data_IF_397701671858
#
_entry.id   IF_397701671858
#
_cell.length_a   1.000
_cell.length_b   1.000
_cell.length_c   1.000
_cell.angle_alpha   90.00
_cell.angle_beta   90.00
_cell.angle_gamma   90.00
#
_symmetry.space_group_name_H-M   'P 1'
#
loop_
_entity.id
_entity.type
_entity.pdbx_description
1 polymer ?
2 non-polymer ?
3 non-polymer ?
4 water ?
#
# COMPACT_ATOMS: atom_id res chain seq x y z
N UNK A 1 -3.12 -22.81 -8.65
CA UNK A 1 -4.48 -23.03 -9.24
C UNK A 1 -5.55 -22.95 -8.15
N UNK A 2 -5.43 -23.78 -7.12
CA UNK A 2 -6.41 -23.76 -6.04
C UNK A 2 -6.28 -22.44 -5.28
N UNK A 3 -7.39 -21.68 -5.17
CA UNK A 3 -7.26 -20.41 -4.45
C UNK A 3 -6.90 -20.64 -2.99
N UNK A 4 -6.07 -19.76 -2.45
CA UNK A 4 -5.67 -19.88 -1.07
C UNK A 4 -5.89 -18.56 -0.36
N UNK A 5 -5.33 -18.45 0.83
CA UNK A 5 -5.48 -17.28 1.70
C UNK A 5 -4.49 -17.38 2.84
N UNK A 6 -4.06 -16.22 3.33
CA UNK A 6 -3.11 -16.11 4.43
C UNK A 6 -3.67 -15.20 5.49
N UNK A 7 -3.21 -15.34 6.73
CA UNK A 7 -3.60 -14.38 7.75
C UNK A 7 -2.47 -13.35 7.55
N UNK A 8 -2.66 -12.12 8.05
CA UNK A 8 -1.60 -11.13 7.88
C UNK A 8 -0.26 -11.58 8.51
N UNK A 9 -0.35 -12.36 9.58
CA UNK A 9 0.85 -12.84 10.26
C UNK A 9 1.68 -13.77 9.35
N UNK A 10 1.01 -14.55 8.51
CA UNK A 10 1.70 -15.45 7.59
C UNK A 10 2.56 -14.62 6.63
N UNK A 11 1.94 -13.56 6.10
CA UNK A 11 2.62 -12.71 5.13
C UNK A 11 3.79 -11.97 5.77
N UNK A 12 3.60 -11.47 6.98
CA UNK A 12 4.68 -10.76 7.70
C UNK A 12 5.86 -11.72 7.92
N UNK A 13 5.54 -12.98 8.24
CA UNK A 13 6.53 -14.03 8.48
C UNK A 13 7.32 -14.31 7.20
N UNK A 14 6.61 -14.42 6.08
CA UNK A 14 7.24 -14.65 4.77
C UNK A 14 8.21 -13.50 4.43
N UNK A 15 7.84 -12.27 4.77
CA UNK A 15 8.68 -11.11 4.48
C UNK A 15 9.67 -10.82 5.62
N UNK A 16 9.77 -11.76 6.55
CA UNK A 16 10.70 -11.64 7.66
C UNK A 16 10.63 -10.31 8.40
N UNK A 17 9.43 -9.93 8.83
CA UNK A 17 9.26 -8.69 9.59
C UNK A 17 10.08 -8.90 10.87
N UNK A 18 10.70 -7.82 11.40
CA UNK A 18 11.50 -7.96 12.62
C UNK A 18 10.70 -8.40 13.85
N UNK A 19 11.20 -9.43 14.53
CA UNK A 19 10.55 -9.99 15.72
C UNK A 19 10.76 -9.13 16.95
N UNK A 20 9.88 -9.28 17.94
CA UNK A 20 9.99 -8.54 19.19
C UNK A 20 9.59 -7.08 19.15
N UNK A 21 9.02 -6.65 18.01
CA UNK A 21 8.59 -5.26 17.84
C UNK A 21 7.13 -5.28 17.40
N UNK A 22 6.30 -4.42 17.99
CA UNK A 22 4.88 -4.38 17.63
C UNK A 22 4.37 -2.97 17.33
N UNK A 23 5.27 -2.02 17.18
CA UNK A 23 4.83 -0.66 16.89
C UNK A 23 4.48 0.17 18.11
N UNK A 24 4.83 -0.31 19.30
CA UNK A 24 4.56 0.40 20.54
C UNK A 24 5.08 1.84 20.42
N UNK A 25 4.26 2.82 20.77
CA UNK A 25 4.68 4.21 20.71
C UNK A 25 4.44 4.90 19.39
N UNK A 26 3.97 4.13 18.41
CA UNK A 26 3.68 4.68 17.08
C UNK A 26 2.18 4.83 16.86
N UNK A 27 1.81 5.68 15.91
CA UNK A 27 0.40 5.85 15.54
C UNK A 27 0.34 5.80 14.01
N UNK A 28 -0.52 4.93 13.50
CA UNK A 28 -0.70 4.79 12.06
C UNK A 28 -2.05 5.39 11.69
N UNK A 29 -2.03 6.37 10.79
CA UNK A 29 -3.26 7.01 10.32
C UNK A 29 -3.71 6.28 9.04
N UNK A 30 -5.02 6.01 8.94
CA UNK A 30 -5.59 5.33 7.77
C UNK A 30 -6.68 6.24 7.21
N UNK A 31 -6.58 6.56 5.92
CA UNK A 31 -7.54 7.46 5.27
C UNK A 31 -8.67 6.68 4.60
N UNK A 32 -9.92 7.09 4.87
CA UNK A 32 -11.07 6.42 4.28
C UNK A 32 -12.09 7.47 3.79
N UNK A 33 -12.64 7.24 2.61
CA UNK A 33 -13.61 8.17 2.03
C UNK A 33 -15.04 7.61 1.97
N UNK A 34 -15.27 6.52 2.69
CA UNK A 34 -16.59 5.91 2.71
C UNK A 34 -16.63 4.72 3.66
N UNK A 35 -17.80 4.11 3.80
CA UNK A 35 -17.95 2.95 4.66
C UNK A 35 -17.60 3.17 6.12
N UNK A 36 -17.26 2.06 6.79
CA UNK A 36 -16.91 2.12 8.19
C UNK A 36 -16.50 0.76 8.72
N UNK A 37 -16.37 0.66 10.04
CA UNK A 37 -16.00 -0.59 10.67
C UNK A 37 -16.83 -0.78 11.93
N UNK A 38 -16.91 -2.02 12.39
CA UNK A 38 -17.65 -2.35 13.61
C UNK A 38 -16.69 -3.01 14.59
N UNK A 39 -16.84 -2.69 15.87
CA UNK A 39 -15.96 -3.24 16.89
C UNK A 39 -16.06 -4.76 17.01
N UNK A 40 -17.21 -5.32 16.68
CA UNK A 40 -17.40 -6.77 16.77
C UNK A 40 -16.44 -7.52 15.87
N UNK A 41 -16.39 -7.13 14.60
CA UNK A 41 -15.50 -7.79 13.64
C UNK A 41 -14.04 -7.64 14.06
N UNK A 42 -13.66 -6.43 14.47
CA UNK A 42 -12.29 -6.16 14.88
C UNK A 42 -11.88 -6.99 16.10
N UNK A 43 -12.70 -6.96 17.14
CA UNK A 43 -12.41 -7.73 18.35
C UNK A 43 -12.29 -9.22 18.05
N UNK A 44 -13.26 -9.76 17.30
CA UNK A 44 -13.24 -11.18 16.92
C UNK A 44 -11.95 -11.53 16.18
N UNK A 45 -11.61 -10.67 15.24
CA UNK A 45 -10.42 -10.88 14.42
C UNK A 45 -9.11 -10.84 15.20
N UNK A 46 -8.87 -9.77 15.95
CA UNK A 46 -7.61 -9.66 16.69
C UNK A 46 -7.48 -10.79 17.71
N UNK A 47 -8.59 -11.12 18.35
CA UNK A 47 -8.60 -12.21 19.32
C UNK A 47 -8.19 -13.50 18.61
N UNK A 48 -8.78 -13.75 17.43
CA UNK A 48 -8.49 -14.95 16.65
C UNK A 48 -7.01 -15.12 16.29
N UNK A 49 -6.30 -14.01 16.07
CA UNK A 49 -4.88 -14.07 15.71
C UNK A 49 -3.97 -14.08 16.92
N UNK A 50 -4.56 -14.00 18.11
CA UNK A 50 -3.78 -14.02 19.33
C UNK A 50 -2.99 -12.76 19.62
N UNK A 51 -3.37 -11.62 19.05
CA UNK A 51 -2.64 -10.39 19.34
C UNK A 51 -3.49 -9.53 20.27
N UNK A 52 -2.85 -8.68 21.05
CA UNK A 52 -3.56 -7.77 21.95
C UNK A 52 -4.13 -6.72 20.99
N UNK A 53 -5.44 -6.51 21.00
CA UNK A 53 -6.06 -5.56 20.08
C UNK A 53 -5.54 -4.14 20.21
N UNK A 54 -5.14 -3.54 19.07
CA UNK A 54 -4.65 -2.16 19.15
C UNK A 54 -5.84 -1.23 19.42
N UNK A 55 -5.55 -0.02 19.88
CA UNK A 55 -6.60 0.95 20.10
C UNK A 55 -6.90 1.46 18.71
N UNK A 56 -8.18 1.52 18.36
CA UNK A 56 -8.60 2.04 17.05
C UNK A 56 -9.59 3.16 17.34
N UNK A 57 -9.35 4.34 16.76
CA UNK A 57 -10.26 5.47 16.98
C UNK A 57 -10.60 6.08 15.62
N UNK A 58 -11.79 6.68 15.53
CA UNK A 58 -12.25 7.32 14.32
C UNK A 58 -12.14 8.84 14.47
N UNK A 59 -11.79 9.51 13.37
CA UNK A 59 -11.67 10.96 13.36
C UNK A 59 -12.56 11.48 12.23
N UNK A 60 -13.45 12.41 12.56
CA UNK A 60 -14.36 12.96 11.57
C UNK A 60 -13.76 14.15 10.84
N UNK A 61 -13.75 14.08 9.51
CA UNK A 61 -13.22 15.18 8.70
C UNK A 61 -14.36 15.71 7.84
N UNK A 62 -14.57 17.02 7.89
CA UNK A 62 -15.62 17.66 7.11
C UNK A 62 -17.00 17.02 7.29
N UNK A 63 -17.30 16.64 8.54
CA UNK A 63 -18.58 16.03 8.87
C UNK A 63 -18.77 14.54 8.62
N UNK A 64 -17.81 13.89 7.98
CA UNK A 64 -17.91 12.45 7.70
C UNK A 64 -17.57 11.65 8.96
N UNK A 65 -18.19 10.48 9.10
CA UNK A 65 -17.98 9.67 10.29
C UNK A 65 -17.89 8.19 9.95
N UNK A 66 -17.59 7.39 10.96
CA UNK A 66 -17.50 5.95 10.79
C UNK A 66 -18.92 5.41 10.58
N UNK A 67 -19.23 5.04 9.33
CA UNK A 67 -20.58 4.55 9.00
C UNK A 67 -20.58 3.26 8.17
N UNK A 68 -20.36 2.10 8.81
CA UNK A 68 -20.36 0.87 8.03
C UNK A 68 -21.73 0.65 7.38
N UNK A 69 -21.75 0.22 6.12
CA UNK A 69 -23.04 -0.03 5.46
C UNK A 69 -23.57 -1.44 5.79
N UNK A 70 -22.69 -2.30 6.29
CA UNK A 70 -23.08 -3.66 6.65
C UNK A 70 -22.93 -4.70 5.56
N UNK A 71 -22.63 -4.26 4.34
CA UNK A 71 -22.44 -5.14 3.19
C UNK A 71 -20.97 -5.57 3.12
N UNK A 72 -20.68 -6.86 3.35
CA UNK A 72 -19.28 -7.29 3.31
C UNK A 72 -18.60 -7.11 1.95
N UNK A 73 -19.40 -6.90 0.89
CA UNK A 73 -18.85 -6.68 -0.42
C UNK A 73 -18.79 -5.20 -0.80
N UNK A 74 -19.14 -4.34 0.15
CA UNK A 74 -19.11 -2.91 -0.08
C UNK A 74 -17.84 -2.26 0.45
N UNK A 75 -17.83 -0.93 0.66
CA UNK A 75 -16.66 -0.21 1.16
C UNK A 75 -16.12 -0.67 2.53
N UNK A 76 -16.98 -1.25 3.36
CA UNK A 76 -16.55 -1.75 4.65
C UNK A 76 -15.40 -2.77 4.46
N UNK A 77 -15.41 -3.47 3.33
CA UNK A 77 -14.37 -4.45 3.04
C UNK A 77 -13.00 -3.81 3.02
N UNK A 78 -12.90 -2.65 2.39
CA UNK A 78 -11.62 -1.95 2.31
C UNK A 78 -11.24 -1.33 3.66
N UNK A 79 -12.22 -0.71 4.33
CA UNK A 79 -11.98 -0.11 5.64
C UNK A 79 -11.47 -1.14 6.67
N UNK A 80 -12.18 -2.26 6.77
CA UNK A 80 -11.82 -3.29 7.73
C UNK A 80 -10.55 -4.05 7.31
N UNK A 81 -10.34 -4.23 6.01
CA UNK A 81 -9.09 -4.85 5.55
C UNK A 81 -7.90 -4.01 6.03
N UNK A 82 -7.99 -2.69 5.82
CA UNK A 82 -6.90 -1.78 6.16
C UNK A 82 -6.56 -1.79 7.65
N UNK A 83 -7.59 -1.73 8.48
CA UNK A 83 -7.40 -1.74 9.93
C UNK A 83 -6.90 -3.11 10.44
N UNK A 84 -7.48 -4.19 9.90
CA UNK A 84 -7.08 -5.53 10.33
C UNK A 84 -5.66 -5.91 9.95
N UNK A 85 -5.21 -5.53 8.75
CA UNK A 85 -3.84 -5.83 8.34
C UNK A 85 -2.87 -4.98 9.17
N UNK A 86 -3.09 -3.68 9.24
CA UNK A 86 -2.19 -2.82 10.01
C UNK A 86 -2.18 -3.19 11.51
N UNK A 87 -3.38 -3.33 12.08
CA UNK A 87 -3.51 -3.63 13.49
C UNK A 87 -3.00 -4.98 13.91
N UNK A 88 -3.14 -5.98 13.04
CA UNK A 88 -2.68 -7.33 13.37
C UNK A 88 -1.14 -7.40 13.40
N UNK A 89 -0.50 -6.55 12.59
CA UNK A 89 0.96 -6.56 12.47
C UNK A 89 1.73 -5.53 13.31
N UNK A 90 1.04 -4.47 13.72
CA UNK A 90 1.63 -3.45 14.61
C UNK A 90 0.57 -3.26 15.72
N UNK A 91 0.21 -4.34 16.43
CA UNK A 91 -0.79 -4.23 17.50
C UNK A 91 -0.44 -3.31 18.67
N UNK A 92 0.84 -2.96 18.80
CA UNK A 92 1.26 -2.05 19.85
C UNK A 92 1.02 -0.60 19.44
N UNK A 93 0.79 -0.38 18.15
CA UNK A 93 0.55 0.97 17.65
C UNK A 93 -0.90 1.38 17.85
N UNK A 94 -1.15 2.68 17.83
CA UNK A 94 -2.51 3.19 17.92
C UNK A 94 -2.91 3.42 16.48
N UNK A 95 -4.15 3.09 16.15
CA UNK A 95 -4.65 3.28 14.80
C UNK A 95 -5.72 4.37 14.81
N UNK A 96 -5.52 5.37 13.97
CA UNK A 96 -6.47 6.48 13.87
C UNK A 96 -7.02 6.42 12.43
N UNK A 97 -8.34 6.29 12.31
CA UNK A 97 -9.00 6.19 11.02
C UNK A 97 -9.73 7.49 10.73
N UNK A 98 -9.28 8.18 9.69
CA UNK A 98 -9.84 9.47 9.28
C UNK A 98 -10.89 9.32 8.18
N UNK A 99 -12.13 9.67 8.49
CA UNK A 99 -13.22 9.59 7.51
C UNK A 99 -13.52 10.98 6.93
N UNK A 100 -13.60 11.06 5.61
CA UNK A 100 -13.88 12.30 4.92
C UNK A 100 -14.86 12.06 3.77
N UNK A 101 -15.49 13.15 3.28
CA UNK A 101 -16.42 13.00 2.16
C UNK A 101 -15.63 12.53 0.96
N UNK A 102 -16.32 11.90 0.02
CA UNK A 102 -15.69 11.40 -1.19
C UNK A 102 -15.60 12.52 -2.25
N UNK A 103 -14.75 13.51 -1.94
CA UNK A 103 -14.49 14.65 -2.84
C UNK A 103 -12.97 14.92 -2.80
N UNK A 104 -12.46 15.69 -3.76
CA UNK A 104 -11.03 16.00 -3.78
C UNK A 104 -10.64 16.73 -2.50
N UNK A 105 -11.44 17.71 -2.11
CA UNK A 105 -11.15 18.48 -0.89
C UNK A 105 -11.22 17.61 0.37
N UNK A 106 -12.16 16.66 0.41
CA UNK A 106 -12.27 15.78 1.57
C UNK A 106 -11.02 14.92 1.70
N UNK A 107 -10.57 14.37 0.58
CA UNK A 107 -9.37 13.53 0.51
C UNK A 107 -8.17 14.37 0.98
N UNK A 108 -8.01 15.56 0.41
CA UNK A 108 -6.91 16.42 0.81
C UNK A 108 -6.96 16.75 2.30
N UNK A 109 -8.15 17.15 2.76
CA UNK A 109 -8.35 17.53 4.16
C UNK A 109 -8.09 16.39 5.14
N UNK A 110 -8.42 15.16 4.74
CA UNK A 110 -8.17 14.01 5.61
C UNK A 110 -6.65 13.82 5.78
N UNK A 111 -5.92 13.96 4.69
CA UNK A 111 -4.47 13.81 4.72
C UNK A 111 -3.82 14.87 5.58
N UNK A 112 -4.15 16.14 5.35
CA UNK A 112 -3.55 17.21 6.12
C UNK A 112 -3.98 17.15 7.58
N UNK A 113 -5.21 16.76 7.83
CA UNK A 113 -5.69 16.66 9.20
C UNK A 113 -4.87 15.60 9.94
N UNK A 114 -4.63 14.46 9.28
CA UNK A 114 -3.86 13.37 9.87
C UNK A 114 -2.41 13.79 10.11
N UNK A 115 -1.76 14.29 9.06
CA UNK A 115 -0.37 14.71 9.16
C UNK A 115 -0.08 15.73 10.28
N UNK A 116 -0.97 16.70 10.46
CA UNK A 116 -0.77 17.75 11.46
C UNK A 116 -1.49 17.54 12.79
N UNK A 117 -2.13 16.38 12.95
CA UNK A 117 -2.91 16.03 14.14
C UNK A 117 -2.11 16.02 15.45
N UNK A 118 -2.33 17.03 16.32
CA UNK A 118 -1.62 17.12 17.61
C UNK A 118 -2.18 16.20 18.71
N UNK A 119 -3.34 15.59 18.46
CA UNK A 119 -3.90 14.69 19.45
C UNK A 119 -3.47 13.26 19.17
N UNK A 120 -3.57 12.81 17.92
CA UNK A 120 -3.18 11.44 17.59
C UNK A 120 -1.72 11.32 17.14
N UNK A 121 -1.16 12.42 16.61
CA UNK A 121 0.25 12.48 16.19
C UNK A 121 0.77 11.27 15.41
N UNK A 122 0.13 10.96 14.28
CA UNK A 122 0.62 9.81 13.51
C UNK A 122 2.01 9.99 12.90
N UNK A 123 2.79 8.90 12.83
CA UNK A 123 4.13 8.94 12.24
C UNK A 123 4.10 8.32 10.85
N UNK A 124 2.96 7.70 10.54
CA UNK A 124 2.78 6.99 9.28
C UNK A 124 1.34 7.20 8.81
N UNK A 125 1.14 7.38 7.51
CA UNK A 125 -0.19 7.54 6.92
C UNK A 125 -0.31 6.50 5.79
N UNK A 126 -1.40 5.75 5.80
CA UNK A 126 -1.68 4.69 4.83
C UNK A 126 -2.92 5.07 3.99
N UNK A 127 -2.77 5.01 2.67
CA UNK A 127 -3.82 5.43 1.74
C UNK A 127 -4.09 4.41 0.62
N UNK A 128 -5.34 4.27 0.21
CA UNK A 128 -5.66 3.36 -0.89
C UNK A 128 -5.55 4.11 -2.23
N UNK A 129 -5.82 3.42 -3.33
CA UNK A 129 -5.73 4.03 -4.66
C UNK A 129 -6.71 5.19 -4.86
N UNK A 130 -6.29 6.22 -5.59
CA UNK A 130 -7.14 7.37 -5.81
C UNK A 130 -7.54 7.69 -7.23
N UNK A 131 -7.07 6.94 -8.22
CA UNK A 131 -7.48 7.22 -9.60
C UNK A 131 -6.34 7.61 -10.54
N UNK A 132 -6.45 7.32 -11.85
CA UNK A 132 -5.38 7.68 -12.80
C UNK A 132 -4.96 9.14 -12.65
N UNK A 133 -3.64 9.36 -12.52
CA UNK A 133 -3.09 10.70 -12.29
C UNK A 133 -3.61 11.75 -13.28
N UNK A 134 -3.84 11.35 -14.52
CA UNK A 134 -4.34 12.31 -15.50
C UNK A 134 -5.87 12.49 -15.50
N UNK A 135 -6.55 11.89 -14.52
CA UNK A 135 -8.00 12.07 -14.42
C UNK A 135 -8.27 13.11 -13.31
N UNK A 136 -7.21 13.46 -12.59
CA UNK A 136 -7.26 14.43 -11.50
C UNK A 136 -7.14 15.88 -11.99
N UNK A 137 -7.85 16.80 -11.33
CA UNK A 137 -7.74 18.22 -11.69
C UNK A 137 -6.29 18.62 -11.35
N UNK A 138 -5.59 19.34 -12.25
CA UNK A 138 -4.21 19.74 -11.96
C UNK A 138 -4.03 20.43 -10.62
N UNK A 139 -4.97 21.30 -10.25
CA UNK A 139 -4.88 22.00 -8.96
C UNK A 139 -4.95 21.03 -7.79
N UNK A 140 -5.69 19.93 -7.96
CA UNK A 140 -5.80 18.93 -6.88
C UNK A 140 -4.48 18.16 -6.75
N UNK A 141 -3.88 17.81 -7.89
CA UNK A 141 -2.60 17.10 -7.88
C UNK A 141 -1.56 17.98 -7.14
N UNK A 142 -1.52 19.26 -7.49
CA UNK A 142 -0.56 20.18 -6.85
C UNK A 142 -0.78 20.27 -5.34
N UNK A 143 -2.04 20.43 -4.93
CA UNK A 143 -2.35 20.56 -3.50
C UNK A 143 -2.01 19.28 -2.74
N UNK A 144 -2.37 18.14 -3.32
CA UNK A 144 -2.09 16.85 -2.71
C UNK A 144 -0.57 16.61 -2.62
N UNK A 145 0.14 16.88 -3.71
CA UNK A 145 1.58 16.68 -3.73
C UNK A 145 2.24 17.57 -2.67
N UNK A 146 1.78 18.81 -2.51
CA UNK A 146 2.38 19.67 -1.48
C UNK A 146 2.11 19.11 -0.08
N UNK A 147 0.92 18.54 0.13
CA UNK A 147 0.60 17.94 1.42
C UNK A 147 1.60 16.79 1.71
N UNK A 148 1.97 16.04 0.66
CA UNK A 148 2.92 14.94 0.84
C UNK A 148 4.33 15.49 1.06
N UNK A 149 4.66 16.58 0.40
CA UNK A 149 5.97 17.19 0.59
C UNK A 149 6.08 17.65 2.07
N UNK A 150 5.01 18.23 2.58
CA UNK A 150 4.97 18.70 3.96
C UNK A 150 5.15 17.53 4.93
N UNK A 151 4.48 16.41 4.65
CA UNK A 151 4.59 15.22 5.51
C UNK A 151 6.06 14.76 5.56
N UNK A 152 6.73 14.77 4.41
CA UNK A 152 8.13 14.36 4.33
C UNK A 152 8.99 15.32 5.18
N UNK A 153 8.74 16.62 5.08
CA UNK A 153 9.50 17.60 5.87
C UNK A 153 9.24 17.38 7.37
N UNK A 154 8.06 16.88 7.71
CA UNK A 154 7.70 16.65 9.11
C UNK A 154 8.10 15.27 9.64
N UNK A 155 8.69 14.42 8.80
CA UNK A 155 9.08 13.09 9.25
C UNK A 155 7.95 12.07 9.37
N UNK A 156 6.92 12.24 8.55
CA UNK A 156 5.78 11.33 8.54
C UNK A 156 5.86 10.50 7.25
N UNK A 157 5.82 9.16 7.37
CA UNK A 157 5.88 8.31 6.18
C UNK A 157 4.47 8.21 5.57
N UNK A 158 4.37 8.32 4.24
CA UNK A 158 3.06 8.19 3.58
C UNK A 158 3.16 7.07 2.54
N UNK A 159 2.29 6.07 2.68
CA UNK A 159 2.26 4.91 1.77
C UNK A 159 0.94 4.90 1.01
N UNK A 160 0.98 4.50 -0.25
CA UNK A 160 -0.27 4.46 -1.04
C UNK A 160 -0.30 3.27 -1.99
N UNK A 161 -1.47 2.64 -2.08
CA UNK A 161 -1.69 1.51 -2.99
C UNK A 161 -1.51 2.01 -4.44
N UNK A 162 -0.87 1.19 -5.27
CA UNK A 162 -0.61 1.58 -6.67
C UNK A 162 -1.77 1.35 -7.64
N UNK A 163 -2.80 0.62 -7.21
CA UNK A 163 -3.93 0.38 -8.11
C UNK A 163 -4.17 -1.10 -8.36
N UNK A 164 -5.40 -1.43 -8.76
CA UNK A 164 -5.84 -2.80 -9.00
C UNK A 164 -6.26 -3.12 -10.44
N UNK A 165 -6.03 -2.20 -11.37
CA UNK A 165 -6.43 -2.45 -12.74
C UNK A 165 -5.28 -2.37 -13.75
N UNK A 166 -4.13 -2.93 -13.37
CA UNK A 166 -2.98 -2.96 -14.24
C UNK A 166 -2.40 -1.66 -14.71
N UNK A 167 -1.65 -1.74 -15.81
CA UNK A 167 -0.96 -0.59 -16.40
C UNK A 167 -1.85 0.45 -17.07
N UNK A 168 -3.12 0.11 -17.34
CA UNK A 168 -4.05 1.05 -17.96
C UNK A 168 -4.92 1.74 -16.88
N UNK A 169 -4.85 1.21 -15.66
CA UNK A 169 -5.54 1.78 -14.50
C UNK A 169 -7.05 2.06 -14.66
N UNK A 170 -7.72 1.17 -15.39
CA UNK A 170 -9.16 1.31 -15.57
C UNK A 170 -9.61 2.22 -16.70
N UNK A 171 -8.69 2.82 -17.43
CA UNK A 171 -9.08 3.70 -18.52
C UNK A 171 -8.97 2.98 -19.86
N UNK A 172 -9.87 3.29 -20.77
CA UNK A 172 -9.88 2.68 -22.09
C UNK A 172 -9.79 3.78 -23.13
N UNK A 173 -8.66 4.47 -23.11
CA UNK A 173 -8.42 5.57 -24.03
C UNK A 173 -7.20 5.27 -24.85
N UNK A 174 -6.81 3.99 -24.87
CA UNK A 174 -5.64 3.57 -25.64
C UNK A 174 -4.32 4.09 -25.10
N UNK A 175 -4.23 4.28 -23.79
CA UNK A 175 -3.01 4.76 -23.19
C UNK A 175 -2.82 4.08 -21.85
N UNK A 176 -1.57 4.08 -21.38
CA UNK A 176 -1.22 3.52 -20.08
C UNK A 176 -1.28 4.68 -19.08
N UNK A 177 -1.68 4.37 -17.85
CA UNK A 177 -1.81 5.39 -16.81
C UNK A 177 -1.33 4.86 -15.46
N UNK A 178 -0.69 5.73 -14.68
CA UNK A 178 -0.30 5.36 -13.33
C UNK A 178 -1.32 6.07 -12.42
N UNK A 179 -1.48 5.53 -11.23
CA UNK A 179 -2.44 6.02 -10.25
C UNK A 179 -1.87 7.08 -9.33
N UNK A 180 -2.74 7.95 -8.82
CA UNK A 180 -2.35 8.99 -7.89
C UNK A 180 -3.24 8.73 -6.67
N UNK A 181 -2.74 8.96 -5.45
CA UNK A 181 -1.42 9.45 -5.03
C UNK A 181 -0.14 8.64 -5.19
N UNK A 182 -0.22 7.38 -5.60
CA UNK A 182 0.99 6.59 -5.73
C UNK A 182 2.07 7.28 -6.57
N UNK A 183 1.67 8.01 -7.61
CA UNK A 183 2.62 8.67 -8.49
C UNK A 183 3.45 9.81 -7.86
N UNK A 184 2.95 10.41 -6.78
CA UNK A 184 3.70 11.47 -6.12
C UNK A 184 5.06 10.92 -5.72
N UNK A 185 6.15 11.68 -5.96
CA UNK A 185 7.49 11.22 -5.59
C UNK A 185 7.70 11.18 -4.06
N UNK A 186 6.78 11.80 -3.32
CA UNK A 186 6.87 11.84 -1.86
C UNK A 186 6.07 10.74 -1.16
N UNK A 187 5.50 9.84 -1.94
CA UNK A 187 4.70 8.74 -1.41
C UNK A 187 5.41 7.41 -1.67
N UNK A 188 5.33 6.47 -0.74
CA UNK A 188 5.94 5.16 -0.95
C UNK A 188 4.86 4.36 -1.67
N UNK A 189 5.01 4.22 -3.00
CA UNK A 189 4.03 3.53 -3.84
C UNK A 189 4.12 2.02 -3.66
N UNK A 190 2.97 1.41 -3.33
CA UNK A 190 2.90 -0.02 -3.06
C UNK A 190 2.18 -0.86 -4.12
N UNK A 191 2.94 -1.67 -4.84
CA UNK A 191 2.39 -2.53 -5.86
C UNK A 191 2.00 -3.91 -5.31
N UNK A 192 1.54 -4.79 -6.20
CA UNK A 192 1.08 -6.09 -5.75
C UNK A 192 1.62 -7.33 -6.45
N UNK A 193 1.76 -8.39 -5.67
CA UNK A 193 2.26 -9.64 -6.15
C UNK A 193 1.34 -10.81 -5.79
N UNK A 194 1.66 -11.96 -6.36
CA UNK A 194 1.00 -13.21 -6.00
C UNK A 194 2.11 -13.94 -5.22
N UNK A 195 1.90 -14.12 -3.93
CA UNK A 195 2.88 -14.76 -3.05
C UNK A 195 2.53 -16.20 -2.70
N UNK A 196 3.48 -17.11 -2.91
CA UNK A 196 3.32 -18.51 -2.52
C UNK A 196 4.42 -18.65 -1.45
N UNK A 197 4.01 -18.73 -0.19
CA UNK A 197 4.98 -18.82 0.89
C UNK A 197 4.50 -19.68 2.04
N UNK A 198 5.46 -20.13 2.84
CA UNK A 198 5.19 -20.92 4.03
C UNK A 198 5.97 -20.23 5.15
N UNK A 199 5.97 -20.81 6.34
CA UNK A 199 6.64 -20.17 7.47
C UNK A 199 8.13 -19.84 7.28
N UNK A 200 8.86 -20.78 6.70
CA UNK A 200 10.29 -20.61 6.55
C UNK A 200 10.86 -20.20 5.21
N UNK A 201 10.03 -20.05 4.18
CA UNK A 201 10.55 -19.65 2.87
C UNK A 201 9.48 -19.14 1.90
N UNK A 202 9.92 -18.42 0.87
CA UNK A 202 9.01 -17.96 -0.16
C UNK A 202 9.26 -18.94 -1.31
N UNK A 203 8.25 -19.72 -1.67
CA UNK A 203 8.38 -20.68 -2.77
C UNK A 203 8.33 -19.95 -4.12
N UNK A 204 7.52 -18.90 -4.21
CA UNK A 204 7.40 -18.16 -5.46
C UNK A 204 6.71 -16.81 -5.22
N UNK A 205 7.14 -15.78 -5.93
CA UNK A 205 6.48 -14.48 -5.82
C UNK A 205 6.57 -13.83 -7.20
N UNK A 206 5.41 -13.60 -7.82
CA UNK A 206 5.34 -13.04 -9.17
C UNK A 206 4.42 -11.83 -9.22
N UNK A 207 4.36 -11.15 -10.36
CA UNK A 207 3.47 -9.99 -10.50
C UNK A 207 1.99 -10.41 -10.37
N UNK A 208 1.20 -9.65 -9.61
CA UNK A 208 -0.21 -9.97 -9.52
C UNK A 208 -0.88 -9.57 -10.84
N UNK A 209 -1.41 -10.56 -11.57
CA UNK A 209 -2.13 -10.31 -12.83
C UNK A 209 -3.10 -11.47 -13.05
N UNK A 210 -4.38 -11.20 -12.80
CA UNK A 210 -5.46 -12.18 -12.96
C UNK A 210 -6.36 -11.75 -14.12
N UNK A 211 -5.81 -10.97 -15.03
CA UNK A 211 -6.57 -10.51 -16.18
C UNK A 211 -7.57 -9.42 -15.87
N UNK A 212 -8.30 -8.94 -16.89
CA UNK A 212 -9.32 -7.90 -16.76
C UNK A 212 -10.33 -8.20 -15.66
N UNK A 213 -10.73 -9.46 -15.58
CA UNK A 213 -11.73 -9.92 -14.62
C UNK A 213 -11.28 -9.97 -13.16
N UNK A 214 -10.03 -10.34 -12.93
CA UNK A 214 -9.53 -10.47 -11.57
C UNK A 214 -8.61 -9.40 -11.05
N UNK A 215 -8.25 -8.45 -11.92
CA UNK A 215 -7.38 -7.35 -11.52
C UNK A 215 -5.88 -7.61 -11.65
N UNK A 216 -5.10 -6.54 -11.53
CA UNK A 216 -3.64 -6.61 -11.63
C UNK A 216 -3.04 -5.37 -10.97
N UNK A 217 -1.83 -5.48 -10.47
CA UNK A 217 -1.19 -4.32 -9.83
C UNK A 217 -1.00 -3.13 -10.76
N UNK A 218 -1.13 -1.92 -10.20
CA UNK A 218 -0.85 -0.74 -10.98
C UNK A 218 0.68 -0.62 -11.05
N UNK A 219 1.16 0.16 -12.01
CA UNK A 219 2.59 0.37 -12.18
C UNK A 219 2.85 0.98 -13.54
N UNK A 220 3.92 1.77 -13.66
CA UNK A 220 4.23 2.40 -14.94
C UNK A 220 5.17 3.57 -14.77
N UNK A 221 5.02 4.56 -15.63
CA UNK A 221 5.87 5.76 -15.65
C UNK A 221 4.99 7.02 -15.66
N UNK A 222 5.17 7.89 -14.68
CA UNK A 222 4.36 9.11 -14.61
C UNK A 222 4.56 10.03 -15.80
N UNK A 223 3.48 10.72 -16.19
CA UNK A 223 3.51 11.69 -17.29
C UNK A 223 3.42 13.09 -16.64
N UNK A 224 3.33 13.13 -15.32
CA UNK A 224 3.23 14.38 -14.57
C UNK A 224 4.46 14.71 -13.73
N UNK A 225 5.00 13.72 -13.03
CA UNK A 225 6.17 13.92 -12.18
C UNK A 225 7.47 13.47 -12.83
N UNK A 226 8.47 14.37 -12.89
CA UNK A 226 9.76 14.00 -13.49
C UNK A 226 10.44 12.86 -12.72
N UNK A 227 11.36 12.19 -13.37
CA UNK A 227 12.11 11.11 -12.73
C UNK A 227 12.90 11.72 -11.56
N UNK A 228 12.65 11.25 -10.31
CA UNK A 228 13.39 11.81 -9.17
C UNK A 228 14.88 11.52 -9.24
N UNK A 229 15.68 12.45 -8.73
CA UNK A 229 17.13 12.30 -8.71
C UNK A 229 17.50 10.96 -8.04
N UNK A 230 16.83 10.63 -6.95
CA UNK A 230 17.14 9.37 -6.24
C UNK A 230 16.68 8.10 -6.95
N UNK A 231 15.93 8.24 -8.04
CA UNK A 231 15.44 7.07 -8.76
C UNK A 231 16.14 6.93 -10.13
N UNK A 232 17.08 7.83 -10.40
CA UNK A 232 17.79 7.81 -11.68
C UNK A 232 18.68 6.61 -11.95
N UNK A 233 19.00 5.83 -10.93
CA UNK A 233 19.82 4.65 -11.12
C UNK A 233 19.02 3.35 -10.98
N UNK A 234 17.68 3.48 -10.97
CA UNK A 234 16.80 2.31 -10.86
C UNK A 234 16.50 1.70 -12.23
N UNK A 235 16.86 2.43 -13.28
CA UNK A 235 16.62 2.00 -14.66
C UNK A 235 15.13 1.96 -15.01
N UNK A 236 14.43 3.03 -14.61
CA UNK A 236 13.01 3.18 -14.94
C UNK A 236 13.03 3.35 -16.46
N UNK A 237 12.17 2.64 -17.19
CA UNK A 237 12.17 2.79 -18.65
C UNK A 237 11.35 4.00 -19.06
N UNK A 238 11.39 4.38 -20.35
CA UNK A 238 10.59 5.51 -20.77
C UNK A 238 9.15 5.01 -20.80
N UNK A 239 8.19 5.93 -20.80
CA UNK A 239 6.79 5.55 -20.82
C UNK A 239 6.50 4.76 -22.08
N UNK A 240 5.55 3.81 -21.99
CA UNK A 240 5.18 3.01 -23.14
C UNK A 240 4.24 3.78 -24.07
N UNK A 241 3.75 4.93 -23.60
CA UNK A 241 2.86 5.75 -24.41
C UNK A 241 3.63 6.42 -25.55
N UNK A 242 3.05 6.44 -26.76
CA UNK A 242 3.73 7.07 -27.89
C UNK A 242 4.20 8.46 -27.46
N UNK A 243 5.46 8.76 -27.74
CA UNK A 243 6.02 10.04 -27.36
C UNK A 243 7.01 9.69 -26.28
N UNK A 244 6.74 8.57 -25.61
CA UNK A 244 7.58 8.06 -24.55
C UNK A 244 7.81 9.17 -23.52
N UNK A 245 9.04 9.27 -23.05
CA UNK A 245 9.35 10.29 -22.08
C UNK A 245 9.65 9.65 -20.74
N UNK A 246 10.58 10.23 -20.02
CA UNK A 246 10.92 9.69 -18.72
C UNK A 246 9.94 10.28 -17.69
N UNK A 247 9.89 9.65 -16.53
CA UNK A 247 9.05 10.14 -15.46
C UNK A 247 9.23 9.27 -14.24
N UNK A 248 8.64 9.70 -13.12
CA UNK A 248 8.70 8.96 -11.86
C UNK A 248 8.16 7.54 -12.08
N UNK A 249 8.93 6.52 -11.70
CA UNK A 249 8.47 5.16 -11.90
C UNK A 249 7.63 4.66 -10.74
N UNK A 250 6.56 3.95 -11.06
CA UNK A 250 5.65 3.39 -10.06
C UNK A 250 5.63 1.84 -10.25
N UNK A 251 5.65 1.05 -9.16
CA UNK A 251 5.69 1.43 -7.75
C UNK A 251 7.12 1.47 -7.20
N UNK A 252 7.24 1.65 -5.89
CA UNK A 252 8.55 1.65 -5.22
C UNK A 252 8.85 0.27 -4.64
N UNK A 253 7.82 -0.36 -4.07
CA UNK A 253 7.95 -1.70 -3.50
C UNK A 253 6.65 -2.46 -3.80
N UNK A 254 6.59 -3.74 -3.44
CA UNK A 254 5.39 -4.53 -3.69
C UNK A 254 5.24 -5.65 -2.69
N UNK A 255 4.00 -6.10 -2.51
CA UNK A 255 3.71 -7.18 -1.59
C UNK A 255 2.45 -7.92 -2.01
N UNK A 256 2.18 -9.04 -1.33
CA UNK A 256 1.03 -9.86 -1.66
C UNK A 256 -0.27 -9.08 -1.79
N UNK A 257 -0.90 -9.17 -2.96
CA UNK A 257 -2.17 -8.47 -3.23
C UNK A 257 -3.16 -9.33 -4.03
N UNK A 258 -2.70 -10.46 -4.56
CA UNK A 258 -3.57 -11.30 -5.37
C UNK A 258 -4.73 -11.93 -4.58
N UNK A 259 -6.02 -11.61 -4.93
CA UNK A 259 -7.13 -12.20 -4.17
C UNK A 259 -7.07 -13.74 -4.14
N UNK A 260 -6.47 -14.34 -5.18
CA UNK A 260 -6.34 -15.79 -5.28
C UNK A 260 -5.35 -16.35 -4.25
N UNK A 261 -4.58 -15.46 -3.61
CA UNK A 261 -3.64 -15.81 -2.54
C UNK A 261 -3.80 -14.68 -1.54
N UNK A 262 -5.06 -14.29 -1.34
CA UNK A 262 -5.44 -13.16 -0.50
C UNK A 262 -5.34 -13.22 1.00
N UNK A 263 -5.94 -12.22 1.65
CA UNK A 263 -5.92 -12.13 3.10
C UNK A 263 -7.20 -12.59 3.76
N UNK A 264 -7.07 -13.45 4.77
CA UNK A 264 -8.24 -13.90 5.51
C UNK A 264 -8.57 -12.75 6.45
N UNK A 265 -9.81 -12.26 6.39
CA UNK A 265 -10.28 -11.13 7.20
C UNK A 265 -11.73 -11.35 7.63
N UNK A 266 -12.21 -10.52 8.55
CA UNK A 266 -13.59 -10.57 9.01
C UNK A 266 -14.22 -9.23 8.67
N UNK A 267 -15.20 -9.24 7.77
CA UNK A 267 -15.87 -8.00 7.37
C UNK A 267 -17.35 -8.10 7.74
N UNK A 268 -17.85 -7.10 8.45
CA UNK A 268 -19.24 -7.09 8.86
C UNK A 268 -19.66 -8.46 9.41
N UNK A 269 -18.80 -9.04 10.25
CA UNK A 269 -19.11 -10.34 10.83
C UNK A 269 -18.81 -11.58 10.00
N UNK A 270 -18.50 -11.39 8.72
CA UNK A 270 -18.24 -12.51 7.84
C UNK A 270 -16.76 -12.79 7.60
N UNK A 271 -16.34 -14.04 7.81
CA UNK A 271 -14.95 -14.41 7.57
C UNK A 271 -14.85 -14.66 6.08
N UNK A 272 -13.92 -13.98 5.42
CA UNK A 272 -13.80 -14.11 3.97
C UNK A 272 -12.37 -13.79 3.51
N UNK A 273 -12.17 -13.67 2.20
CA UNK A 273 -10.85 -13.37 1.63
C UNK A 273 -10.91 -12.13 0.76
N UNK A 274 -9.95 -11.24 0.95
CA UNK A 274 -9.87 -10.01 0.17
C UNK A 274 -8.44 -9.75 -0.25
N UNK A 275 -8.26 -9.14 -1.41
CA UNK A 275 -6.92 -8.80 -1.87
C UNK A 275 -6.91 -7.35 -2.34
N UNK A 276 -6.01 -7.06 -3.27
CA UNK A 276 -5.89 -5.73 -3.82
C UNK A 276 -4.72 -4.98 -3.20
N UNK A 277 -4.22 -3.96 -3.91
CA UNK A 277 -3.09 -3.19 -3.38
C UNK A 277 -3.45 -2.41 -2.12
N UNK A 278 -4.75 -2.32 -1.82
CA UNK A 278 -5.16 -1.62 -0.60
C UNK A 278 -4.60 -2.35 0.63
N UNK A 279 -4.31 -3.63 0.47
CA UNK A 279 -3.75 -4.40 1.60
C UNK A 279 -2.26 -4.14 1.83
N UNK A 280 -1.57 -3.75 0.77
CA UNK A 280 -0.13 -3.57 0.84
C UNK A 280 0.34 -2.33 1.58
N UNK A 281 -0.34 -1.19 1.43
CA UNK A 281 0.07 0.00 2.14
C UNK A 281 0.02 -0.25 3.67
N UNK A 282 -1.11 -0.78 4.19
CA UNK A 282 -1.16 -1.04 5.64
C UNK A 282 -0.15 -2.11 6.11
N UNK A 283 0.10 -3.09 5.25
CA UNK A 283 1.06 -4.14 5.53
C UNK A 283 2.43 -3.52 5.78
N UNK A 284 2.85 -2.62 4.88
CA UNK A 284 4.15 -1.99 5.05
C UNK A 284 4.13 -0.85 6.06
N UNK A 285 2.94 -0.31 6.34
CA UNK A 285 2.82 0.73 7.37
C UNK A 285 3.18 0.07 8.71
N UNK A 286 2.74 -1.18 8.89
CA UNK A 286 3.02 -1.96 10.11
C UNK A 286 4.52 -2.23 10.21
N UNK A 287 5.16 -2.56 9.09
CA UNK A 287 6.61 -2.81 9.09
C UNK A 287 7.36 -1.54 9.52
N UNK A 288 6.97 -0.40 8.95
CA UNK A 288 7.60 0.88 9.29
C UNK A 288 7.37 1.22 10.77
N UNK A 289 6.20 0.85 11.30
CA UNK A 289 5.90 1.12 12.71
C UNK A 289 6.87 0.33 13.60
N UNK A 290 7.18 -0.91 13.23
CA UNK A 290 8.10 -1.73 14.00
C UNK A 290 9.52 -1.16 13.91
N UNK A 291 9.89 -0.71 12.72
CA UNK A 291 11.22 -0.15 12.52
C UNK A 291 11.37 1.14 13.30
N UNK A 292 10.34 2.00 13.27
CA UNK A 292 10.34 3.26 14.01
C UNK A 292 10.49 2.98 15.52
N UNK A 293 9.80 1.95 16.00
CA UNK A 293 9.88 1.58 17.41
C UNK A 293 11.32 1.24 17.79
N UNK A 294 11.98 0.41 16.99
CA UNK A 294 13.35 0.02 17.29
C UNK A 294 14.33 1.19 17.20
N UNK A 295 14.24 1.99 16.14
CA UNK A 295 15.13 3.14 15.95
C UNK A 295 14.92 4.25 16.99
N UNK A 296 13.70 4.34 17.52
CA UNK A 296 13.40 5.36 18.51
C UNK A 296 13.12 6.72 17.90
N UNK A 297 13.11 6.79 16.57
CA UNK A 297 12.83 8.01 15.84
C UNK A 297 12.20 7.59 14.51
N UNK A 298 11.14 8.30 14.07
CA UNK A 298 10.46 7.97 12.82
C UNK A 298 11.36 8.04 11.57
N UNK A 299 11.24 7.08 10.67
CA UNK A 299 12.04 7.10 9.45
C UNK A 299 11.52 8.16 8.46
N UNK A 300 10.26 8.58 8.61
CA UNK A 300 9.68 9.57 7.73
C UNK A 300 9.77 9.22 6.26
N UNK A 301 10.20 10.18 5.45
CA UNK A 301 10.35 9.98 4.00
C UNK A 301 11.47 8.97 3.72
N UNK A 302 11.10 7.80 3.20
CA UNK A 302 12.05 6.70 2.97
C UNK A 302 12.54 6.51 1.55
N UNK A 303 11.80 7.01 0.57
CA UNK A 303 12.18 6.77 -0.82
C UNK A 303 13.66 6.96 -1.20
N UNK A 304 14.26 8.12 -0.92
CA UNK A 304 15.67 8.28 -1.29
C UNK A 304 16.58 7.20 -0.71
N UNK A 305 16.35 6.88 0.56
CA UNK A 305 17.16 5.87 1.23
C UNK A 305 16.99 4.49 0.61
N UNK A 306 15.74 4.08 0.40
CA UNK A 306 15.47 2.76 -0.17
C UNK A 306 16.24 2.46 -1.43
N UNK A 307 16.29 3.45 -2.32
CA UNK A 307 16.96 3.30 -3.59
C UNK A 307 18.48 3.26 -3.53
N UNK A 308 19.05 3.58 -2.38
CA UNK A 308 20.51 3.52 -2.24
C UNK A 308 20.98 2.35 -1.36
N UNK A 309 20.03 1.61 -0.79
CA UNK A 309 20.38 0.45 0.05
C UNK A 309 20.85 -0.71 -0.84
N UNK A 310 21.62 -1.66 -0.29
CA UNK A 310 22.06 -2.77 -1.15
C UNK A 310 20.88 -3.64 -1.56
N UNK A 311 20.88 -4.16 -2.79
CA UNK A 311 19.77 -5.00 -3.21
C UNK A 311 19.43 -6.24 -2.35
N UNK A 312 20.32 -6.63 -1.43
CA UNK A 312 20.07 -7.78 -0.57
C UNK A 312 18.90 -7.52 0.39
N UNK A 313 18.56 -6.25 0.55
CA UNK A 313 17.47 -5.83 1.42
C UNK A 313 16.10 -6.22 0.85
N UNK A 314 16.05 -6.43 -0.45
CA UNK A 314 14.79 -6.77 -1.13
C UNK A 314 14.75 -8.12 -1.82
N UNK A 315 13.54 -8.64 -1.96
CA UNK A 315 13.30 -9.88 -2.69
C UNK A 315 12.88 -9.37 -4.08
N UNK A 316 13.74 -9.56 -5.07
CA UNK A 316 13.49 -9.12 -6.44
C UNK A 316 12.41 -9.97 -7.16
N UNK A 317 11.32 -9.36 -7.61
CA UNK A 317 10.32 -10.10 -8.38
C UNK A 317 10.77 -9.92 -9.82
N UNK A 318 10.92 -11.00 -10.57
CA UNK A 318 11.42 -10.89 -11.94
C UNK A 318 10.49 -11.47 -13.00
N UNK A 319 9.40 -12.08 -12.57
CA UNK A 319 8.48 -12.73 -13.49
C UNK A 319 7.03 -12.19 -13.47
N UNK A 320 6.48 -11.97 -14.66
CA UNK A 320 5.11 -11.49 -14.79
C UNK A 320 5.02 -10.09 -15.39
N UNK A 321 3.80 -9.64 -15.65
CA UNK A 321 3.57 -8.30 -16.20
C UNK A 321 2.22 -7.82 -15.68
N UNK A 322 1.95 -6.52 -15.80
CA UNK A 322 0.67 -5.99 -15.31
C UNK A 322 -0.25 -5.43 -16.42
N UNK A 323 -0.17 -6.08 -17.57
CA UNK A 323 -1.00 -5.68 -18.72
C UNK A 323 -2.31 -6.51 -18.70
N UNK A 324 -3.44 -5.82 -18.59
CA UNK A 324 -4.74 -6.54 -18.62
C UNK A 324 -5.58 -5.98 -19.76
N UNK A 325 -4.95 -5.22 -20.63
CA UNK A 325 -5.64 -4.59 -21.76
C UNK A 325 -5.35 -5.20 -23.13
N UNK A 326 -4.13 -5.65 -23.32
CA UNK A 326 -3.73 -6.18 -24.61
C UNK A 326 -2.60 -7.22 -24.47
N UNK A 327 -1.99 -7.60 -25.59
CA UNK A 327 -0.94 -8.63 -25.59
C UNK A 327 0.49 -8.11 -25.57
N UNK A 328 0.67 -6.79 -25.41
CA UNK A 328 2.00 -6.19 -25.43
C UNK A 328 2.90 -6.40 -24.20
N UNK A 329 2.32 -6.91 -23.12
CA UNK A 329 3.06 -7.15 -21.88
C UNK A 329 3.69 -5.92 -21.28
N UNK A 330 2.97 -4.80 -21.33
CA UNK A 330 3.40 -3.53 -20.77
C UNK A 330 2.64 -3.34 -19.47
N UNK A 331 3.33 -3.26 -18.32
CA UNK A 331 4.77 -3.37 -18.21
C UNK A 331 5.18 -4.75 -17.72
N UNK A 332 6.46 -5.07 -17.91
CA UNK A 332 7.00 -6.36 -17.54
C UNK A 332 7.99 -6.31 -16.38
N UNK A 333 7.97 -7.35 -15.54
CA UNK A 333 8.87 -7.44 -14.40
C UNK A 333 10.20 -7.99 -14.93
N UNK A 334 11.27 -7.78 -14.19
CA UNK A 334 12.56 -8.27 -14.63
C UNK A 334 13.57 -8.04 -13.54
N UNK A 335 14.85 -8.34 -13.77
CA UNK A 335 15.88 -8.12 -12.74
C UNK A 335 15.97 -6.63 -12.34
N UNK A 336 16.10 -6.37 -11.03
CA UNK A 336 16.19 -5.01 -10.54
C UNK A 336 14.82 -4.32 -10.47
N UNK A 337 14.80 -3.00 -10.35
CA UNK A 337 13.55 -2.27 -10.30
C UNK A 337 12.75 -2.45 -11.60
N UNK A 338 11.42 -2.60 -11.50
CA UNK A 338 10.55 -2.69 -12.68
C UNK A 338 9.21 -1.96 -12.40
N UNK A 339 8.45 -1.61 -13.46
CA UNK A 339 7.18 -0.91 -13.31
C UNK A 339 5.96 -1.75 -12.91
N UNK A 340 6.20 -2.90 -12.31
CA UNK A 340 5.13 -3.76 -11.81
C UNK A 340 5.29 -3.89 -10.29
N UNK A 341 6.54 -4.03 -9.84
CA UNK A 341 6.83 -4.29 -8.44
C UNK A 341 7.92 -3.43 -7.79
N UNK A 342 8.45 -2.48 -8.54
CA UNK A 342 9.49 -1.63 -7.99
C UNK A 342 10.72 -2.42 -7.56
N UNK A 343 11.22 -2.14 -6.37
CA UNK A 343 12.40 -2.83 -5.82
C UNK A 343 12.10 -4.26 -5.37
N UNK A 344 10.81 -4.59 -5.31
CA UNK A 344 10.39 -5.93 -4.90
C UNK A 344 9.76 -5.92 -3.51
N UNK A 345 9.68 -7.09 -2.88
CA UNK A 345 9.11 -7.13 -1.53
C UNK A 345 10.26 -6.95 -0.54
N UNK A 346 10.05 -6.11 0.46
CA UNK A 346 11.13 -5.91 1.44
C UNK A 346 11.35 -7.12 2.36
N UNK A 347 12.60 -7.31 2.78
CA UNK A 347 12.96 -8.37 3.72
C UNK A 347 13.11 -7.57 5.02
N UNK A 348 12.04 -7.61 5.82
CA UNK A 348 11.97 -6.84 7.05
C UNK A 348 13.20 -6.68 7.93
N UNK A 349 13.77 -7.81 8.33
CA UNK A 349 14.93 -7.76 9.20
C UNK A 349 16.15 -7.14 8.52
N UNK A 350 16.33 -7.34 7.22
CA UNK A 350 17.47 -6.75 6.53
C UNK A 350 17.28 -5.24 6.34
N UNK A 351 16.03 -4.83 6.15
CA UNK A 351 15.73 -3.40 6.00
C UNK A 351 16.02 -2.71 7.34
N UNK A 352 15.59 -3.32 8.45
CA UNK A 352 15.84 -2.74 9.76
C UNK A 352 17.35 -2.67 10.03
N UNK A 353 18.07 -3.75 9.73
CA UNK A 353 19.52 -3.76 9.94
C UNK A 353 20.20 -2.64 9.15
N UNK A 354 19.77 -2.45 7.91
CA UNK A 354 20.32 -1.41 7.05
C UNK A 354 20.02 0.01 7.54
N UNK A 355 18.96 0.17 8.34
CA UNK A 355 18.59 1.49 8.84
C UNK A 355 19.13 1.78 10.24
N UNK A 356 19.73 0.77 10.86
CA UNK A 356 20.31 0.89 12.19
C UNK A 356 21.70 1.52 12.13
N UNK A 357 21.93 2.58 12.92
CA UNK A 357 23.23 3.27 12.97
C UNK A 357 24.25 2.56 13.85
X LIG B 1 12.30 -6.78 -10.39
X LIG C 1 -1.67 -20.96 10.44
X LIG C 1 4.32 -21.36 9.11
X LIG C 1 6.34 -21.46 10.05
X LIG C 1 4.63 -25.30 4.04
X LIG C 1 0.86 -23.61 4.80
X LIG D 1 4.74 15.23 17.70
X LIG D 1 3.49 15.85 17.22
X LIG D 1 5.76 16.29 17.88
X LIG D 1 4.51 14.56 19.00
X LIG D 1 5.20 14.22 16.71
#
# INVERSE_FOLDING_TARGET
AAPTAYTPLDVAQAYQFPEGLDGQGQCIAIIELGGGYDETSLAQYFASLGVSAPQVVSVSVDGATNQPTGDPNGPDGEVELDIEVAGALAPGAKIAVYFAPNTDAGFLNAITTAVHDPTHKPSIVSISAGGPEDSWAPASIAAMNRAFLDAAALGVTVLAAAGDSGSTDGEQDGLYHVDFPAASPYVLACGGTRLVASAGRIERETVWNDGPDGGSTGGGVSRIFPLPSWQERANVPPSANPGAGSGRGVPDVAGNADPATGYEVVIDGETTVIGGTSAVAPLFAALVARINQKLGKPVGYLNPTLYQLPPEVFHDITEGNNDIANRARIYQAGPGWDPCTGLGSPIGIRLLQALLPSASQAQP
CA CA
SO4 S O1 O2 O3 O4
SO4 S O1 O2 O3 O4
#
